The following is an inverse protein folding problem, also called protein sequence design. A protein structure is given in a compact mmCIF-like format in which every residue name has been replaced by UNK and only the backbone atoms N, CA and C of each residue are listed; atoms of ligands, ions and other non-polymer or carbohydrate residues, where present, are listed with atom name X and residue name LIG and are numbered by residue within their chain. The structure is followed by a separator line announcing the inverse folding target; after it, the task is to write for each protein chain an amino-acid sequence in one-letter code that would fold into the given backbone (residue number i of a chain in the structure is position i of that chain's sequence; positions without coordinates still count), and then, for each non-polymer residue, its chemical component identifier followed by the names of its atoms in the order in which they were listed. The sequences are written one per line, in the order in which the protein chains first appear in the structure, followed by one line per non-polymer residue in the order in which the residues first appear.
data_IF_031137325330
#
_entry.id   IF_031137325330
#
_cell.length_a   1.000
_cell.length_b   1.000
_cell.length_c   1.000
_cell.angle_alpha   90.00
_cell.angle_beta   90.00
_cell.angle_gamma   90.00
#
_symmetry.space_group_name_H-M   'P 1'
#
loop_
_entity.id
_entity.type
_entity.pdbx_description
1 polymer ?
#
# COMPACT_ATOMS: atom_id res chain seq x y z
N UNK A 1 1.11 -14.19 -6.54
CA UNK A 1 1.99 -14.43 -5.35
C UNK A 1 2.77 -13.23 -4.87
N UNK A 2 2.31 -13.08 -3.55
CA UNK A 2 2.62 -11.80 -3.29
C UNK A 2 4.60 -11.67 -2.83
N UNK A 3 5.00 -10.88 -3.20
CA UNK A 3 6.31 -10.37 -2.85
C UNK A 3 6.62 -9.93 -1.41
N UNK A 4 7.88 -10.52 -0.98
CA UNK A 4 7.94 -10.81 0.37
C UNK A 4 8.90 -9.33 0.56
N UNK A 5 9.24 -9.23 1.64
CA UNK A 5 10.03 -7.47 1.75
C UNK A 5 11.61 -7.30 1.08
N UNK A 6 12.06 -8.75 1.10
CA UNK A 6 13.04 -8.93 0.65
C UNK A 6 13.57 -9.05 -0.57
N UNK A 7 12.46 -9.40 -1.35
CA UNK A 7 12.65 -9.43 -2.89
C UNK A 7 12.32 -8.04 -3.53
N UNK A 8 11.05 -7.33 -3.12
CA UNK A 8 11.09 -5.40 -3.29
C UNK A 8 12.14 -4.93 -2.87
N UNK A 9 12.73 -5.03 -1.82
CA UNK A 9 14.17 -4.57 -1.44
C UNK A 9 15.13 -4.52 -2.64
N UNK A 10 15.32 -5.81 -3.05
CA UNK A 10 16.20 -6.14 -4.33
C UNK A 10 15.46 -5.54 -5.72
N UNK A 11 14.64 -5.48 -5.50
CA UNK A 11 14.07 -4.78 -7.12
C UNK A 11 14.80 -3.70 -7.21
N UNK A 12 13.87 -2.23 -5.82
CA UNK A 12 14.21 -1.27 -5.71
C UNK A 12 15.48 -0.85 -6.11
N UNK A 13 16.71 -1.90 -5.06
CA UNK A 13 18.11 -1.34 -5.16
C UNK A 13 18.43 -1.80 -6.60
N UNK A 14 17.64 -2.12 -7.05
CA UNK A 14 18.34 -2.82 -8.68
C UNK A 14 17.94 -1.40 -9.75
N UNK A 15 16.37 -1.01 -9.47
CA UNK A 15 15.45 -0.16 -10.37
C UNK A 15 16.22 1.43 -10.00
N UNK A 16 17.35 1.98 -8.71
CA UNK A 16 17.96 2.79 -8.73
C UNK A 16 17.25 4.23 -9.19
N UNK A 17 15.89 4.36 -8.64
CA UNK A 17 15.14 5.61 -8.45
C UNK A 17 16.39 6.89 -8.67
N UNK A 18 16.89 7.28 -8.11
CA UNK A 18 18.20 8.13 -7.89
C UNK A 18 18.82 8.38 -9.29
N UNK A 19 19.13 7.31 -9.73
CA UNK A 19 19.65 7.50 -11.47
C UNK A 19 18.46 7.69 -12.38
N UNK A 20 17.19 6.86 -12.01
CA UNK A 20 16.11 7.55 -12.82
C UNK A 20 15.99 8.87 -12.78
N UNK A 21 16.06 9.29 -11.72
CA UNK A 21 15.41 10.64 -11.24
C UNK A 21 16.44 12.06 -12.19
N UNK A 22 17.53 11.36 -12.09
CA UNK A 22 18.98 11.88 -12.41
C UNK A 22 18.83 12.36 -13.73
N UNK A 23 18.14 11.26 -14.70
CA UNK A 23 17.88 11.07 -16.36
C UNK A 23 16.52 11.50 -16.63
N UNK A 24 15.67 11.63 -15.74
CA UNK A 24 14.14 12.82 -16.20
C UNK A 24 14.71 14.21 -15.83
N UNK A 25 15.32 14.46 -14.78
CA UNK A 25 16.03 15.83 -14.63
C UNK A 25 16.47 16.74 -15.99
N UNK A 26 17.45 15.66 -16.81
CA UNK A 26 18.30 15.78 -17.90
C UNK A 26 17.36 16.35 -18.78
N UNK A 27 16.77 15.46 -19.06
CA UNK A 27 15.24 15.21 -20.22
C UNK A 27 14.41 16.11 -20.15
N UNK A 28 13.94 16.57 -18.95
CA UNK A 28 12.93 17.56 -18.81
C UNK A 28 14.15 19.27 -18.87
N UNK A 29 15.23 19.38 -18.08
CA UNK A 29 15.79 20.51 -18.52
C UNK A 29 15.91 20.88 -20.06
N UNK A 30 16.32 19.79 -20.86
CA UNK A 30 16.36 19.97 -22.27
C UNK A 30 14.70 20.02 -22.53
N UNK A 31 14.13 19.71 -22.89
CA UNK A 31 12.65 19.76 -22.77
C UNK A 31 12.45 20.97 -23.08
N UNK A 32 12.63 22.06 -22.48
CA UNK A 32 12.43 23.65 -22.69
C UNK A 32 13.21 24.14 -24.18
N UNK A 33 13.92 23.69 -24.62
CA UNK A 33 15.20 24.29 -25.61
C UNK A 33 14.16 23.49 -26.88
N UNK A 34 13.87 22.17 -27.06
CA UNK A 34 13.25 21.49 -27.26
C UNK A 34 12.44 21.77 -28.07
N UNK A 35 11.25 22.52 -27.21
CA UNK A 35 10.00 22.47 -27.30
C UNK A 35 10.26 24.17 -28.10
N UNK A 36 10.93 24.99 -27.44
CA UNK A 36 11.29 26.26 -28.18
C UNK A 36 11.81 26.50 -29.84
N UNK A 37 13.00 25.31 -30.16
CA UNK A 37 13.52 24.74 -31.21
C UNK A 37 12.08 24.70 -32.16
N UNK A 38 11.07 23.32 -32.07
CA UNK A 38 9.92 23.33 -32.84
C UNK A 38 9.49 24.36 -33.07
N UNK A 39 8.97 25.41 -31.85
CA UNK A 39 8.37 26.25 -32.46
C UNK A 39 8.63 27.24 -33.42
N UNK A 40 9.74 27.69 -33.49
CA UNK A 40 11.33 28.49 -34.29
C UNK A 40 10.86 27.90 -35.36
N UNK A 41 11.34 26.52 -35.63
CA UNK A 41 10.99 25.77 -36.86
C UNK A 41 9.85 25.73 -37.71
N UNK A 42 8.37 25.73 -36.66
CA UNK A 42 7.13 25.84 -37.28
C UNK A 42 6.71 27.29 -37.57
N UNK A 43 7.62 28.18 -37.06
CA UNK A 43 7.43 30.37 -37.41
C UNK A 43 7.71 29.86 -39.17
N UNK A 44 9.16 29.57 -38.64
CA UNK A 44 10.04 29.51 -40.20
C UNK A 44 9.22 28.93 -41.40
N UNK A 45 8.73 27.42 -41.09
CA UNK A 45 8.09 26.94 -42.00
C UNK A 45 6.66 27.49 -42.56
N UNK A 46 5.89 28.39 -41.46
CA UNK A 46 5.03 29.02 -42.22
C UNK A 46 5.22 30.33 -43.20
N UNK A 47 6.46 31.21 -43.04
CA UNK A 47 7.11 32.03 -43.76
C UNK A 47 7.00 31.54 -45.12
N UNK A 48 8.38 30.14 -45.31
CA UNK A 48 8.55 29.97 -46.16
C UNK A 48 7.15 29.62 -47.48
N UNK A 49 6.15 29.11 -46.53
CA UNK A 49 5.06 28.62 -47.07
C UNK A 49 4.18 30.11 -47.41
N UNK A 50 4.42 30.79 -46.82
CA UNK A 50 4.16 32.07 -47.20
C UNK A 50 4.87 32.85 -48.62
N UNK A 51 5.97 32.76 -48.30
CA UNK A 51 7.51 33.46 -49.51
C UNK A 51 6.90 32.78 -50.64
N UNK A 52 6.63 31.28 -50.80
CA UNK A 52 6.98 30.44 -51.81
C UNK A 52 5.10 30.69 -52.31
N UNK A 53 3.91 30.86 -51.59
CA UNK A 53 2.80 31.48 -52.20
C UNK A 53 3.14 32.73 -53.00
N UNK A 54 3.74 33.63 -52.62
CA UNK A 54 3.89 34.88 -53.38
C UNK A 54 4.80 34.96 -54.66
N UNK A 55 5.87 34.33 -54.96
CA UNK A 55 6.85 34.09 -55.55
C UNK A 55 6.42 33.10 -56.62
N UNK A 56 5.49 32.34 -56.42
CA UNK A 56 5.10 31.30 -57.53
C UNK A 56 4.13 31.54 -58.69
N UNK A 57 3.80 31.30 -59.38
CA UNK A 57 2.79 31.54 -60.74
C UNK A 57 1.72 30.31 -60.37
N UNK A 58 0.50 30.88 -60.49
CA UNK A 58 -0.86 30.36 -60.26
C UNK A 58 -0.94 28.91 -60.83
N UNK A 59 -0.53 28.58 -61.74
CA UNK A 59 -0.89 27.45 -62.39
C UNK A 59 -0.08 26.02 -61.54
N UNK A 60 1.28 26.48 -61.04
CA UNK A 60 2.11 25.51 -60.24
C UNK A 60 2.06 25.37 -58.86
N UNK A 61 1.03 26.60 -58.28
CA UNK A 61 0.58 26.43 -56.65
C UNK A 61 -0.90 26.00 -56.78
N UNK A 62 -1.89 25.88 -58.03
CA UNK A 62 -2.90 24.57 -57.65
C UNK A 62 -2.68 23.41 -58.16
N UNK A 63 -1.20 23.18 -58.46
CA UNK A 63 -0.51 21.62 -58.92
C UNK A 63 -0.39 21.33 -57.65
N UNK A 64 0.93 22.02 -56.89
CA UNK A 64 1.42 21.92 -55.56
C UNK A 64 0.69 21.97 -54.45
N UNK A 65 -0.81 22.70 -54.46
CA UNK A 65 -1.30 22.61 -53.48
C UNK A 65 -2.13 21.54 -52.42
N UNK A 66 -2.30 20.39 -53.13
CA UNK A 66 -2.84 19.52 -52.62
C UNK A 66 -1.63 18.81 -51.78
N UNK A 67 -1.10 18.52 -52.51
CA UNK A 67 0.37 18.20 -51.67
C UNK A 67 0.76 19.04 -50.23
N UNK A 68 1.33 20.11 -50.61
CA UNK A 68 1.02 21.26 -49.46
C UNK A 68 0.01 21.02 -48.27
N UNK A 69 -1.05 20.67 -48.46
CA UNK A 69 -2.15 20.47 -47.79
C UNK A 69 -1.81 19.15 -46.81
N UNK A 70 -1.32 18.26 -47.29
CA UNK A 70 -1.14 17.29 -46.66
C UNK A 70 -0.02 17.37 -45.86
N UNK A 71 0.77 17.97 -46.10
CA UNK A 71 2.21 18.15 -45.90
C UNK A 71 1.84 19.01 -44.11
N UNK A 72 0.79 20.16 -44.54
CA UNK A 72 0.32 20.73 -43.22
C UNK A 72 -0.48 20.37 -42.27
N UNK A 73 -1.14 18.75 -42.55
CA UNK A 73 -1.82 18.31 -41.38
C UNK A 73 -1.27 17.67 -41.20
N UNK A 74 0.02 16.63 -41.67
CA UNK A 74 1.15 15.89 -41.04
C UNK A 74 1.65 16.35 -39.98
N UNK A 75 1.99 17.92 -40.57
CA UNK A 75 3.39 18.77 -39.46
C UNK A 75 2.02 18.88 -38.82
N UNK A 76 1.48 19.34 -38.42
CA UNK A 76 -0.05 19.45 -37.35
C UNK A 76 -0.34 18.16 -36.72
N UNK A 77 -0.47 17.59 -37.50
CA UNK A 77 -0.71 16.23 -36.57
C UNK A 77 0.39 15.63 -35.29
N UNK A 78 1.77 15.71 -36.49
CA UNK A 78 2.95 15.52 -35.71
C UNK A 78 3.06 16.28 -34.47
N UNK A 79 3.10 17.74 -34.30
CA UNK A 79 3.39 18.98 -33.35
C UNK A 79 2.10 18.95 -32.32
N UNK A 80 1.14 18.11 -32.84
CA UNK A 80 -0.10 17.79 -31.55
C UNK A 80 0.46 16.57 -30.83
N UNK A 81 0.75 15.32 -31.71
CA UNK A 81 1.32 14.19 -30.70
C UNK A 81 2.59 14.72 -29.97
N UNK A 82 3.14 15.33 -30.29
CA UNK A 82 4.65 15.59 -29.83
C UNK A 82 4.25 16.23 -28.60
N UNK A 83 3.44 17.63 -28.27
CA UNK A 83 2.95 18.11 -27.48
C UNK A 83 2.10 17.18 -26.32
N UNK A 84 1.36 16.15 -26.54
CA UNK A 84 0.68 15.54 -26.06
C UNK A 84 1.90 14.13 -25.45
N UNK A 85 2.57 13.97 -26.19
CA UNK A 85 3.50 13.03 -25.09
C UNK A 85 4.54 13.96 -24.17
N UNK A 86 5.31 14.75 -24.60
CA UNK A 86 5.84 15.81 -23.91
C UNK A 86 5.15 16.19 -22.62
N UNK A 87 3.59 16.39 -22.57
CA UNK A 87 2.64 17.11 -21.44
C UNK A 87 2.20 15.03 -20.37
N UNK A 88 2.42 14.45 -21.26
CA UNK A 88 2.24 13.01 -20.72
C UNK A 88 3.49 12.59 -19.81
N UNK A 89 4.93 13.01 -20.41
CA UNK A 89 6.21 12.88 -19.93
C UNK A 89 6.48 14.04 -18.93
N UNK A 90 5.70 15.06 -18.57
CA UNK A 90 5.87 16.12 -17.57
C UNK A 90 5.04 15.73 -16.31
N UNK A 91 4.07 15.35 -16.71
CA UNK A 91 3.27 14.69 -15.48
C UNK A 91 3.76 13.19 -15.07
N UNK A 92 4.01 12.64 -15.54
CA UNK A 92 4.88 11.38 -14.74
C UNK A 92 6.11 12.06 -14.62
N UNK A 93 6.97 12.41 -14.75
CA UNK A 93 8.24 13.52 -14.69
C UNK A 93 8.04 14.04 -12.77
N UNK A 94 6.65 15.07 -13.10
CA UNK A 94 6.67 15.82 -11.34
C UNK A 94 6.46 14.44 -10.37
N UNK A 95 5.58 13.43 -10.42
CA UNK A 95 5.23 12.65 -9.68
C UNK A 95 6.99 11.64 -9.03
N UNK A 96 7.46 11.20 -9.90
CA UNK A 96 8.65 10.72 -10.10
C UNK A 96 9.68 11.07 -9.47
N UNK A 97 9.90 12.54 -9.82
CA UNK A 97 10.80 13.74 -8.93
C UNK A 97 10.46 13.83 -7.77
N UNK A 98 9.19 13.83 -7.05
CA UNK A 98 8.36 14.57 -5.66
C UNK A 98 8.82 12.72 -5.02
N UNK A 99 8.97 11.94 -5.40
CA UNK A 99 8.61 10.45 -4.86
C UNK A 99 9.77 10.02 -4.05
N UNK A 100 9.65 9.71 -2.66
CA UNK A 100 11.04 9.22 -2.19
C UNK A 100 11.31 7.62 -1.81
N UNK A 101 12.49 7.93 -2.37
CA UNK A 101 12.63 6.61 -2.52
C UNK A 101 12.26 5.56 -1.67
N UNK A 102 12.19 4.14 -2.12
CA UNK A 102 11.78 3.03 -1.39
C UNK A 102 12.53 1.88 -0.24
N UNK A 103 13.43 2.17 -1.04
CA UNK A 103 14.31 1.00 -1.14
C UNK A 103 14.99 1.09 0.32
N UNK A 104 15.69 2.37 0.70
CA UNK A 104 16.03 2.85 2.59
C UNK A 104 15.32 1.81 3.51
N UNK A 105 13.87 2.36 3.48
CA UNK A 105 12.65 2.11 3.98
C UNK A 105 11.99 0.49 3.99
N UNK A 106 12.21 -0.26 3.24
CA UNK A 106 12.11 -1.61 2.63
C UNK A 106 13.59 -2.24 2.99
N UNK A 107 14.52 -1.72 3.05
CA UNK A 107 15.83 -2.18 3.88
C UNK A 107 15.67 -2.17 5.32
N UNK A 108 15.32 -1.27 6.14
CA UNK A 108 14.77 -1.30 7.94
C UNK A 108 13.67 -2.55 8.17
N UNK A 109 12.57 -2.28 7.13
CA UNK A 109 11.75 -3.76 7.30
C UNK A 109 12.67 -4.73 7.28
N UNK A 110 13.45 -4.76 6.54
CA UNK A 110 13.53 -6.10 6.37
C UNK A 110 14.82 -6.56 7.52
N UNK A 111 15.60 -5.41 7.84
CA UNK A 111 15.92 -5.89 9.41
C UNK A 111 15.67 -5.95 10.37
N UNK A 112 14.65 -5.16 10.53
CA UNK A 112 13.47 -5.66 11.39
C UNK A 112 13.15 -7.10 11.57
N UNK A 113 12.27 -7.38 10.37
CA UNK A 113 11.64 -8.99 10.29
C UNK A 113 13.12 -9.93 10.93
N UNK A 114 14.11 -9.50 10.32
CA UNK A 114 15.66 -10.77 10.61
C UNK A 114 15.65 -10.71 12.56
N UNK A 115 15.21 -9.79 12.67
CA UNK A 115 15.58 -9.49 14.28
C UNK A 115 14.35 -10.24 14.82
N UNK A 116 13.31 -10.04 14.54
CA UNK A 116 12.10 -10.48 15.02
C UNK A 116 12.10 -12.12 15.01
N UNK A 117 12.20 -12.48 13.94
CA UNK A 117 12.89 -14.15 13.31
C UNK A 117 13.70 -14.80 14.20
N UNK A 118 15.18 -14.04 14.68
CA UNK A 118 15.85 -14.23 16.06
C UNK A 118 15.14 -14.11 16.97
N UNK A 119 14.96 -13.55 17.92
CA UNK A 119 14.18 -13.34 18.94
C UNK A 119 12.97 -14.15 18.89
N UNK A 120 12.04 -14.52 18.04
CA UNK A 120 11.56 -16.00 18.61
C UNK A 120 12.25 -16.87 18.49
N UNK A 121 13.35 -17.08 17.52
CA UNK A 121 14.45 -17.96 17.71
C UNK A 121 15.21 -18.64 19.47
N UNK A 122 15.61 -17.31 19.81
CA UNK A 122 15.93 -17.26 20.91
C UNK A 122 14.96 -17.01 22.29
N UNK A 123 14.01 -17.59 22.08
CA UNK A 123 12.84 -17.39 23.33
C UNK A 123 13.13 -19.05 24.11
N UNK A 124 13.48 -19.24 24.54
CA UNK A 124 13.66 -20.66 25.60
C UNK A 124 13.09 -20.57 26.59
N UNK A 125 12.78 -19.86 26.67
CA UNK A 125 12.00 -19.09 28.61
C UNK A 125 10.55 -19.66 28.66
N UNK A 126 10.32 -20.04 27.64
CA UNK A 126 8.76 -20.48 27.04
C UNK A 126 8.39 -22.34 27.17
N UNK A 127 9.70 -22.57 26.67
CA UNK A 127 9.82 -23.83 27.20
C UNK A 127 10.26 -24.37 28.36
N UNK A 128 11.12 -23.90 29.18
CA UNK A 128 11.50 -24.18 30.20
C UNK A 128 10.42 -23.80 31.18
N UNK A 129 9.78 -23.07 31.19
CA UNK A 129 8.31 -22.59 31.89
C UNK A 129 7.47 -23.80 32.12
N UNK A 130 7.01 -23.83 30.32
CA UNK A 130 6.08 -25.28 30.27
C UNK A 130 6.56 -26.21 30.82
N UNK A 131 8.44 -26.69 30.41
CA UNK A 131 8.31 -28.20 31.36
C UNK A 131 8.28 -27.87 32.97
N UNK A 132 9.04 -26.63 33.68
CA UNK A 132 8.57 -26.82 34.70
C UNK A 132 7.31 -26.78 35.48
N UNK A 133 6.29 -26.06 34.63
CA UNK A 133 5.00 -26.06 34.95
C UNK A 133 4.24 -27.93 34.65
N UNK A 134 4.83 -28.34 33.93
CA UNK A 134 4.44 -29.81 33.83
C UNK A 134 4.95 -30.73 34.61
N UNK A 135 6.38 -30.40 35.41
CA UNK A 135 6.67 -31.26 36.36
C UNK A 135 6.43 -30.80 37.66
N UNK A 136 5.60 -29.55 38.08
CA UNK A 136 5.04 -29.30 39.39
C UNK A 136 3.97 -29.52 39.17
N UNK A 137 2.93 -29.74 38.32
CA UNK A 137 1.65 -30.61 37.41
C UNK A 137 1.63 -31.91 38.43
N UNK A 138 2.88 -32.52 37.63
CA UNK A 138 3.15 -33.51 38.05
C UNK A 138 3.48 -34.12 39.65
N UNK A 139 3.86 -33.22 40.22
CA UNK A 139 4.17 -33.52 41.64
C UNK A 139 2.70 -32.98 42.69
N UNK A 140 1.98 -32.23 42.46
CA UNK A 140 0.94 -32.07 42.69
C UNK A 140 -0.20 -33.39 42.63
N UNK A 141 -0.15 -34.16 41.14
CA UNK A 141 -0.72 -34.89 41.02
C UNK A 141 -0.46 -36.17 42.30
N UNK A 142 0.83 -36.61 42.25
CA UNK A 142 1.51 -37.76 42.79
C UNK A 142 1.28 -37.72 44.81
N UNK A 143 1.03 -36.24 44.77
CA UNK A 143 0.99 -35.99 46.21
C UNK A 143 -1.00 -36.00 46.74
N UNK A 144 -1.68 -35.63 45.58
CA UNK A 144 -3.34 -36.01 45.60
C UNK A 144 -3.49 -37.65 45.85
N UNK A 145 -3.06 -38.33 44.65
CA UNK A 145 -2.74 -39.55 45.27
C UNK A 145 -1.89 -40.65 46.52
N UNK A 146 -1.20 -39.94 47.12
CA UNK A 146 -1.15 -39.88 48.44
C UNK A 146 -2.07 -40.09 49.46
N UNK A 147 -2.57 -39.02 49.33
CA UNK A 147 -3.16 -38.21 50.04
C UNK A 147 -5.05 -39.18 50.33
N UNK A 148 -5.29 -39.46 48.98
CA UNK A 148 -6.33 -40.92 48.77
C UNK A 148 -6.22 -41.91 48.82
N UNK A 149 -5.01 -42.37 49.16
CA UNK A 149 -4.65 -43.67 49.72
C UNK A 149 -5.13 -44.05 51.34
N UNK A 150 -4.64 -42.75 52.00
CA UNK A 150 -4.76 -42.55 53.18
C UNK A 150 -6.07 -42.85 53.24
N UNK A 151 -6.98 -41.90 52.64
CA UNK A 151 -8.64 -42.08 53.22
C UNK A 151 -9.28 -42.69 52.81
N UNK A 152 -8.51 -43.90 52.43
CA UNK A 152 -9.55 -45.24 52.19
C UNK A 152 -9.98 -46.32 53.32
N UNK A 153 -9.34 -46.11 54.17
CA UNK A 153 -9.50 -46.71 55.61
C UNK A 153 -10.59 -46.59 56.18
N UNK A 154 -11.70 -45.33 56.27
CA UNK A 154 -12.64 -45.29 57.33
C UNK A 154 -13.71 -45.01 56.08
N UNK A 155 -14.94 -45.55 56.12
CA UNK A 155 -16.64 -45.48 55.81
C UNK A 155 -17.38 -44.99 56.74
N UNK A 156 -18.58 -44.89 56.83
CA UNK A 156 -19.24 -44.00 55.63
C UNK A 156 -20.06 -43.16 56.64
N UNK A 157 -20.94 -42.31 55.88
CA UNK A 157 -22.29 -41.99 56.44
C UNK A 157 -22.70 -40.23 56.20
N UNK A 158 -23.19 -39.60 55.17
CA UNK A 158 -24.21 -38.84 55.38
C UNK A 158 -24.37 -37.45 55.91
N UNK A 159 -24.11 -36.33 55.37
CA UNK A 159 -25.27 -35.50 55.41
C UNK A 159 -25.38 -33.79 54.26
N UNK A 160 -26.47 -33.96 53.93
CA UNK A 160 -26.80 -32.84 52.77
C UNK A 160 -26.77 -31.36 53.36
N UNK A 161 -25.96 -30.94 52.85
CA UNK A 161 -26.60 -29.05 52.50
C UNK A 161 -25.30 -28.23 51.72
N UNK A 162 -25.79 -27.54 50.56
CA UNK A 162 -25.39 -26.35 50.38
C UNK A 162 -25.72 -25.65 48.49
N UNK A 163 -26.77 -26.24 48.26
CA UNK A 163 -27.23 -25.88 46.80
C UNK A 163 -27.47 -24.12 47.05
N UNK A 164 -27.39 -23.50 47.96
CA UNK A 164 -27.73 -22.02 47.93
C UNK A 164 -27.08 -21.05 47.78
N UNK A 165 -26.42 -21.17 46.65
CA UNK A 165 -25.85 -19.30 46.46
C UNK A 165 -25.64 -19.69 44.36
N UNK A 166 -26.51 -20.07 43.86
CA UNK A 166 -26.32 -19.50 42.40
C UNK A 166 -27.34 -18.84 42.15
N UNK A 167 -27.88 -18.29 42.76
CA UNK A 167 -29.79 -17.28 42.32
C UNK A 167 -29.59 -16.05 41.86
N UNK A 168 -28.38 -15.51 42.51
CA UNK A 168 -28.43 -13.74 42.01
C UNK A 168 -27.89 -13.39 40.97
N UNK A 169 -26.89 -13.79 40.72
CA UNK A 169 -26.31 -13.88 39.02
C UNK A 169 -26.47 -13.43 37.73
N UNK A 170 -28.21 -14.13 37.56
CA UNK A 170 -28.59 -14.14 36.13
C UNK A 170 -29.60 -12.85 35.92
N UNK A 171 -29.85 -12.21 36.91
CA UNK A 171 -31.00 -11.16 36.80
C UNK A 171 -29.98 -9.91 36.53
N UNK A 172 -28.92 -9.82 36.75
CA UNK A 172 -28.15 -8.66 36.33
C UNK A 172 -27.57 -8.37 35.06
N UNK A 173 -27.42 -9.31 34.07
CA UNK A 173 -27.21 -9.75 33.03
C UNK A 173 -27.93 -8.94 31.75
N UNK A 174 -29.41 -9.92 32.17
CA UNK A 174 -30.29 -9.23 31.37
C UNK A 174 -30.83 -7.95 31.18
N UNK A 175 -30.80 -7.33 32.31
CA UNK A 175 -31.00 -5.51 32.54
C UNK A 175 -29.77 -4.90 31.35
N UNK A 176 -28.45 -5.15 31.96
CA UNK A 176 -27.49 -4.90 30.45
C UNK A 176 -27.28 -4.53 28.72
N UNK A 177 -28.20 -5.83 28.72
CA UNK A 177 -28.08 -6.23 27.58
C UNK A 177 -29.16 -5.32 26.54
N UNK A 178 -30.20 -5.16 27.39
CA UNK A 178 -31.43 -4.40 26.71
C UNK A 178 -31.37 -3.05 26.64
N UNK A 179 -30.59 -2.17 28.09
CA UNK A 179 -29.99 -0.96 27.26
C UNK A 179 -28.95 -0.84 26.74
N UNK A 180 -28.27 -1.80 26.06
CA UNK A 180 -27.00 -1.89 25.05
C UNK A 180 -27.94 -2.16 23.61
N UNK A 181 -28.64 -2.78 23.27
CA UNK A 181 -29.73 -2.63 22.02
C UNK A 181 -30.04 -1.26 21.81
N UNK A 182 -30.66 -0.75 22.89
CA UNK A 182 -31.52 0.55 22.85
C UNK A 182 -30.49 1.63 22.85
N UNK A 183 -29.40 1.38 22.86
CA UNK A 183 -28.31 2.75 22.26
C UNK A 183 -28.09 2.62 21.25
N UNK A 184 -27.55 1.42 20.42
CA UNK A 184 -27.39 1.36 19.22
C UNK A 184 -28.24 1.70 18.24
N UNK A 185 -29.81 1.36 18.83
CA UNK A 185 -30.74 1.62 17.42
C UNK A 185 -31.04 3.37 17.72
N UNK A 186 -30.94 3.94 18.62
CA UNK A 186 -30.97 5.47 18.51
C UNK A 186 -29.56 6.01 17.63
N UNK A 187 -28.31 5.42 17.98
CA UNK A 187 -27.82 5.94 17.27
C UNK A 187 -27.59 6.21 15.67
N UNK A 188 -27.92 4.76 15.39
CA UNK A 188 -28.44 4.85 13.90
C UNK A 188 -29.46 5.39 13.38
N UNK A 189 -30.64 6.05 13.77
CA UNK A 189 -31.55 7.01 13.45
C UNK A 189 -30.64 8.13 13.40
N UNK A 190 -30.01 8.49 14.32
CA UNK A 190 -29.16 10.06 14.07
C UNK A 190 -28.33 10.09 12.78
N UNK A 191 -27.81 8.58 12.64
CA UNK A 191 -27.15 8.66 11.38
C UNK A 191 -27.76 9.14 10.07
N UNK A 192 -29.09 8.27 10.01
CA UNK A 192 -29.77 8.71 8.69
C UNK A 192 -30.31 10.00 8.51
N UNK A 193 -31.00 10.39 9.97
CA UNK A 193 -31.53 12.19 9.66
C UNK A 193 -30.26 12.89 9.42
N UNK A 194 -28.98 12.75 9.26
CA UNK A 194 -28.16 13.59 8.90
C UNK A 194 -27.22 13.55 7.51
N UNK A 195 -28.23 12.93 6.87
CA UNK A 195 -27.63 12.75 5.00
C UNK A 195 -28.55 13.35 4.16
#
# INVERSE_FOLDING_TARGET
MAANVGSMFQYWKKFDLRRLQKELNSVASELAARQEESEQSHKHLIELSREFKRNVPEEIREMVAPLLKSFQVEVVALSKRSKEAEAAFLNVYKQLIEAPDPAPSLEAARNLEEKLLQLQRNEPESRIGKDFFRHCKKQSELLNCEATEQSAETSPASIKASEELQKSSTDSTALKNDNLSQKNEAEKERYMRRR
#
